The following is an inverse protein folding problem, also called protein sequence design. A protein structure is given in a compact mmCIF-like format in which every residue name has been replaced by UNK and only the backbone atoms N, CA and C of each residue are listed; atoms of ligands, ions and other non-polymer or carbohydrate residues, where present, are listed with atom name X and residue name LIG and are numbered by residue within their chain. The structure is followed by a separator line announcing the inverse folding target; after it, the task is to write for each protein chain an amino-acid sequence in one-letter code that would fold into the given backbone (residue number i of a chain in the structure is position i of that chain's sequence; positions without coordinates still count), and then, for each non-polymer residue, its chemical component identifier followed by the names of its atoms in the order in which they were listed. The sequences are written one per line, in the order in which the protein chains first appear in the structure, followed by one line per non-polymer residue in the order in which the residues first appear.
data_IF_421240226388
#
_entry.id   IF_421240226388
#
_cell.length_a   1.000
_cell.length_b   1.000
_cell.length_c   1.000
_cell.angle_alpha   90.00
_cell.angle_beta   90.00
_cell.angle_gamma   90.00
#
_symmetry.space_group_name_H-M   'P 1'
#
loop_
_entity.id
_entity.type
_entity.pdbx_description
1 polymer ?
2 polymer ?
3 branched ?
4 branched ?
5 non-polymer ?
6 non-polymer ?
#
# COMPACT_ATOMS: atom_id res chain seq x y z
N UNK A 1 21.66 -39.50 8.87
CA UNK A 1 20.39 -39.48 9.57
C UNK A 1 19.25 -39.46 8.55
N UNK A 2 18.29 -40.39 8.62
CA UNK A 2 17.20 -40.39 7.64
C UNK A 2 16.37 -39.12 7.72
N UNK A 3 15.60 -38.89 6.66
CA UNK A 3 14.88 -37.63 6.46
C UNK A 3 13.65 -37.92 5.62
N UNK A 4 12.70 -36.98 5.62
CA UNK A 4 11.57 -37.03 4.69
C UNK A 4 11.98 -36.45 3.35
N UNK A 5 11.76 -37.21 2.27
CA UNK A 5 12.16 -36.81 0.93
C UNK A 5 10.94 -36.41 0.12
N UNK A 6 10.88 -35.14 -0.27
CA UNK A 6 9.79 -34.61 -1.06
C UNK A 6 10.22 -34.44 -2.51
N UNK A 7 9.25 -34.54 -3.42
CA UNK A 7 9.55 -34.54 -4.84
C UNK A 7 9.64 -33.14 -5.43
N UNK A 8 9.15 -32.11 -4.74
CA UNK A 8 9.11 -30.76 -5.28
C UNK A 8 9.27 -29.73 -4.16
N UNK A 9 10.01 -28.67 -4.46
CA UNK A 9 10.13 -27.50 -3.59
C UNK A 9 9.38 -26.34 -4.22
N UNK A 10 8.43 -25.77 -3.48
CA UNK A 10 7.53 -24.79 -4.07
C UNK A 10 8.23 -23.47 -4.36
N UNK A 11 9.11 -23.02 -3.47
CA UNK A 11 9.89 -21.80 -3.61
C UNK A 11 9.05 -20.54 -3.38
N UNK A 12 7.86 -20.47 -3.98
CA UNK A 12 6.97 -19.34 -3.71
C UNK A 12 6.61 -19.25 -2.25
N UNK A 13 6.53 -20.38 -1.55
CA UNK A 13 6.14 -20.42 -0.15
C UNK A 13 7.13 -21.18 0.73
N UNK A 14 8.16 -21.79 0.16
CA UNK A 14 9.10 -22.55 0.95
C UNK A 14 8.53 -23.82 1.54
N UNK A 15 7.46 -24.36 0.95
CA UNK A 15 6.85 -25.58 1.44
C UNK A 15 7.39 -26.80 0.69
N UNK A 16 7.30 -27.95 1.36
CA UNK A 16 7.74 -29.23 0.82
C UNK A 16 6.51 -29.94 0.25
N UNK A 17 6.44 -30.03 -1.07
CA UNK A 17 5.26 -30.55 -1.76
C UNK A 17 5.55 -31.90 -2.39
N UNK A 18 4.55 -32.79 -2.32
CA UNK A 18 4.64 -34.12 -2.90
C UNK A 18 5.59 -35.03 -2.15
N UNK A 19 5.10 -35.66 -1.08
CA UNK A 19 5.94 -36.52 -0.26
C UNK A 19 6.19 -37.83 -0.98
N UNK A 20 7.47 -38.13 -1.19
CA UNK A 20 7.88 -39.40 -1.77
C UNK A 20 8.01 -40.50 -0.74
N UNK A 21 8.12 -40.14 0.54
CA UNK A 21 8.26 -41.08 1.63
C UNK A 21 9.41 -40.70 2.53
N UNK A 22 9.62 -41.54 3.55
CA UNK A 22 10.64 -41.30 4.54
C UNK A 22 11.60 -42.45 4.69
N UNK A 23 12.48 -42.36 5.69
CA UNK A 23 13.43 -43.43 5.94
C UNK A 23 14.47 -43.60 4.85
N UNK A 24 14.95 -42.49 4.30
CA UNK A 24 16.02 -42.52 3.31
C UNK A 24 16.99 -41.40 3.63
N UNK A 25 18.24 -41.57 3.18
CA UNK A 25 19.29 -40.62 3.49
C UNK A 25 19.13 -39.34 2.67
N UNK A 26 19.77 -38.27 3.15
CA UNK A 26 19.72 -36.98 2.45
C UNK A 26 20.47 -37.07 1.13
N UNK A 27 21.58 -37.82 1.11
CA UNK A 27 22.36 -37.95 -0.12
C UNK A 27 21.57 -38.65 -1.21
N UNK A 28 20.82 -39.69 -0.85
CA UNK A 28 20.01 -40.39 -1.84
C UNK A 28 18.85 -39.54 -2.33
N UNK A 29 18.19 -38.83 -1.42
CA UNK A 29 17.07 -37.96 -1.81
C UNK A 29 17.53 -36.88 -2.77
N UNK A 30 18.71 -36.31 -2.51
CA UNK A 30 19.20 -35.19 -3.29
C UNK A 30 20.08 -35.60 -4.46
N UNK A 31 20.06 -36.88 -4.83
CA UNK A 31 20.60 -37.26 -6.13
C UNK A 31 19.87 -36.51 -7.24
N UNK A 32 18.56 -36.37 -7.11
CA UNK A 32 17.76 -35.49 -7.96
C UNK A 32 17.70 -34.12 -7.30
N UNK A 33 18.46 -33.16 -7.84
CA UNK A 33 18.58 -31.85 -7.22
C UNK A 33 17.28 -31.05 -7.25
N UNK A 34 16.26 -31.54 -7.96
CA UNK A 34 14.95 -30.89 -7.94
C UNK A 34 14.11 -31.29 -6.73
N UNK A 35 14.51 -32.32 -5.98
CA UNK A 35 13.76 -32.77 -4.82
C UNK A 35 14.05 -31.85 -3.63
N UNK A 36 13.52 -32.21 -2.47
CA UNK A 36 13.67 -31.41 -1.26
C UNK A 36 13.42 -32.30 -0.06
N UNK A 37 13.83 -31.83 1.11
CA UNK A 37 13.74 -32.62 2.34
C UNK A 37 13.44 -31.73 3.54
N UNK A 38 12.80 -32.32 4.54
CA UNK A 38 12.59 -31.71 5.85
C UNK A 38 12.59 -32.82 6.89
N UNK A 39 12.64 -32.43 8.15
CA UNK A 39 12.62 -33.39 9.26
C UNK A 39 11.25 -33.33 9.94
N UNK A 40 10.48 -34.42 9.79
CA UNK A 40 9.12 -34.51 10.30
C UNK A 40 8.26 -33.38 9.76
N UNK A 41 7.09 -33.16 10.34
CA UNK A 41 6.24 -32.03 9.97
C UNK A 41 6.61 -30.76 10.73
N UNK A 42 7.79 -30.72 11.35
CA UNK A 42 8.22 -29.51 12.01
C UNK A 42 8.38 -28.34 11.05
N UNK A 43 8.89 -28.61 9.84
CA UNK A 43 8.97 -27.62 8.79
C UNK A 43 10.40 -27.39 8.34
N UNK A 44 10.66 -26.19 7.83
CA UNK A 44 11.94 -25.79 7.24
C UNK A 44 12.31 -26.76 6.12
N UNK A 45 11.63 -26.59 4.99
CA UNK A 45 11.87 -27.39 3.80
C UNK A 45 13.05 -26.81 3.04
N UNK A 46 14.10 -27.61 2.88
CA UNK A 46 15.32 -27.19 2.18
C UNK A 46 15.38 -27.88 0.82
N UNK A 47 15.51 -27.17 -0.30
CA UNK A 47 15.64 -27.87 -1.57
C UNK A 47 16.99 -28.54 -1.73
N UNK A 48 17.03 -29.56 -2.58
CA UNK A 48 18.26 -30.26 -2.86
C UNK A 48 19.18 -29.49 -3.81
N UNK A 49 18.67 -28.44 -4.46
CA UNK A 49 19.49 -27.57 -5.29
C UNK A 49 20.64 -26.99 -4.46
N UNK A 50 21.69 -26.56 -5.16
CA UNK A 50 22.80 -25.89 -4.47
C UNK A 50 22.29 -24.64 -3.76
N UNK A 51 22.93 -24.23 -2.66
CA UNK A 51 22.36 -23.15 -1.84
C UNK A 51 22.34 -21.80 -2.56
N UNK A 52 21.17 -21.17 -2.53
CA UNK A 52 20.95 -19.89 -3.17
C UNK A 52 19.97 -19.07 -2.34
N UNK A 53 20.19 -17.77 -2.31
CA UNK A 53 19.31 -16.87 -1.58
C UNK A 53 17.90 -16.92 -2.16
N UNK A 54 16.90 -16.93 -1.27
CA UNK A 54 15.52 -16.84 -1.69
C UNK A 54 15.24 -15.40 -2.12
N UNK A 55 13.96 -15.10 -2.33
CA UNK A 55 13.55 -13.75 -2.69
C UNK A 55 13.27 -12.96 -1.43
N UNK A 56 13.53 -11.65 -1.51
CA UNK A 56 13.19 -10.75 -0.42
C UNK A 56 11.70 -10.82 -0.15
N UNK A 57 11.35 -11.15 1.11
CA UNK A 57 9.95 -11.16 1.51
C UNK A 57 9.37 -9.75 1.42
N UNK A 58 8.05 -9.67 1.55
CA UNK A 58 7.39 -8.38 1.56
C UNK A 58 7.72 -7.62 2.83
N UNK A 59 7.69 -6.28 2.73
CA UNK A 59 8.00 -5.39 3.86
C UNK A 59 6.99 -5.61 4.98
N UNK A 60 7.52 -5.78 6.22
CA UNK A 60 6.65 -5.89 7.38
C UNK A 60 5.89 -4.59 7.59
N UNK A 61 4.80 -4.62 8.36
CA UNK A 61 4.08 -3.37 8.65
C UNK A 61 4.96 -2.40 9.42
N UNK A 62 4.73 -1.11 9.18
CA UNK A 62 5.54 -0.08 9.82
C UNK A 62 5.39 -0.15 11.32
N UNK A 63 6.49 0.08 12.03
CA UNK A 63 6.51 -0.11 13.48
C UNK A 63 5.54 0.82 14.21
N UNK A 64 5.16 1.92 13.58
CA UNK A 64 4.15 2.83 14.13
C UNK A 64 3.29 3.35 12.98
N UNK A 65 2.01 3.55 13.26
CA UNK A 65 1.07 4.15 12.32
C UNK A 65 1.19 5.66 12.25
N UNK A 66 2.25 6.23 12.84
CA UNK A 66 2.37 7.67 13.06
C UNK A 66 3.81 8.08 12.77
N UNK A 67 3.97 9.10 11.93
CA UNK A 67 5.29 9.68 11.68
C UNK A 67 6.27 8.62 11.18
N UNK A 68 7.57 8.93 11.26
CA UNK A 68 8.58 8.03 10.72
C UNK A 68 8.68 6.78 11.60
N UNK A 69 8.80 5.62 10.95
CA UNK A 69 8.95 4.35 11.61
C UNK A 69 10.05 3.53 10.96
N UNK A 70 9.92 2.21 11.07
CA UNK A 70 10.93 1.30 10.57
C UNK A 70 10.29 -0.05 10.29
N UNK A 71 10.65 -0.65 9.15
CA UNK A 71 10.05 -1.90 8.69
C UNK A 71 11.14 -2.81 8.18
N UNK A 72 10.97 -4.12 8.40
CA UNK A 72 11.94 -5.12 7.99
C UNK A 72 11.39 -5.97 6.84
N UNK A 73 12.32 -6.69 6.21
CA UNK A 73 11.99 -7.75 5.28
C UNK A 73 13.15 -8.74 5.29
N UNK A 74 12.85 -10.01 5.09
CA UNK A 74 13.84 -11.07 5.23
C UNK A 74 14.15 -11.76 3.90
N UNK A 75 15.15 -12.63 3.96
CA UNK A 75 15.57 -13.44 2.82
C UNK A 75 16.39 -14.59 3.39
N UNK A 76 15.98 -15.82 3.11
CA UNK A 76 16.60 -17.00 3.69
C UNK A 76 17.48 -17.70 2.65
N UNK A 77 18.61 -18.23 3.12
CA UNK A 77 19.49 -19.04 2.28
C UNK A 77 18.95 -20.46 2.25
N UNK A 78 18.49 -20.90 1.07
CA UNK A 78 17.85 -22.21 0.92
C UNK A 78 18.71 -23.07 0.01
N UNK A 79 18.92 -24.33 0.41
CA UNK A 79 19.60 -25.29 -0.42
C UNK A 79 20.26 -26.38 0.41
N UNK A 80 21.31 -26.97 -0.16
CA UNK A 80 21.94 -28.13 0.43
C UNK A 80 23.34 -28.30 -0.14
N UNK A 81 24.31 -28.58 0.75
CA UNK A 81 25.69 -28.82 0.39
C UNK A 81 26.32 -27.59 -0.28
N UNK A 82 26.71 -26.61 0.52
CA UNK A 82 27.38 -25.42 0.02
C UNK A 82 27.10 -24.24 0.92
N UNK A 83 27.22 -23.05 0.32
CA UNK A 83 26.93 -21.81 1.03
C UNK A 83 26.34 -20.79 0.05
N UNK A 84 25.55 -19.87 0.58
CA UNK A 84 25.07 -18.74 -0.19
C UNK A 84 26.14 -17.64 -0.19
N UNK A 85 25.86 -16.54 -0.89
CA UNK A 85 26.79 -15.43 -0.94
C UNK A 85 26.79 -14.71 0.41
N UNK A 86 27.93 -14.75 1.09
CA UNK A 86 28.08 -14.11 2.39
C UNK A 86 28.72 -15.01 3.42
N UNK A 87 29.36 -16.10 2.98
CA UNK A 87 29.83 -17.15 3.88
C UNK A 87 28.67 -17.66 4.73
N UNK A 88 27.51 -17.81 4.11
CA UNK A 88 26.27 -18.07 4.81
C UNK A 88 25.92 -19.55 4.68
N UNK A 89 25.50 -20.14 5.80
CA UNK A 89 25.04 -21.52 5.81
C UNK A 89 23.59 -21.61 5.38
N UNK A 90 23.15 -22.75 4.83
CA UNK A 90 21.72 -22.90 4.54
C UNK A 90 20.89 -22.81 5.82
N UNK A 91 19.87 -21.96 5.79
CA UNK A 91 18.99 -21.72 6.91
C UNK A 91 19.14 -20.34 7.54
N UNK A 92 20.28 -19.68 7.33
CA UNK A 92 20.50 -18.37 7.91
C UNK A 92 19.53 -17.35 7.31
N UNK A 93 19.45 -16.18 7.95
CA UNK A 93 18.57 -15.11 7.51
C UNK A 93 19.36 -13.83 7.27
N UNK A 94 18.87 -13.02 6.32
CA UNK A 94 19.42 -11.71 6.01
C UNK A 94 18.27 -10.72 5.97
N UNK A 95 18.50 -9.54 6.55
CA UNK A 95 17.45 -8.56 6.78
C UNK A 95 17.81 -7.23 6.12
N UNK A 96 16.76 -6.50 5.72
CA UNK A 96 16.89 -5.12 5.27
C UNK A 96 15.92 -4.28 6.09
N UNK A 97 16.44 -3.19 6.67
CA UNK A 97 15.64 -2.29 7.49
C UNK A 97 15.49 -0.97 6.75
N UNK A 98 14.25 -0.47 6.68
CA UNK A 98 13.90 0.69 5.87
C UNK A 98 13.04 1.63 6.69
N UNK A 99 13.25 2.93 6.50
CA UNK A 99 12.43 3.94 7.14
C UNK A 99 11.09 4.03 6.42
N UNK A 100 10.00 3.84 7.17
CA UNK A 100 8.64 3.87 6.64
C UNK A 100 7.87 5.02 7.26
N UNK A 101 6.71 5.33 6.66
CA UNK A 101 5.89 6.45 7.11
C UNK A 101 4.45 6.15 6.66
N UNK A 102 3.69 5.47 7.53
CA UNK A 102 2.28 5.26 7.25
C UNK A 102 1.54 6.58 7.13
N UNK A 103 1.65 7.42 8.15
CA UNK A 103 1.08 8.77 8.15
C UNK A 103 2.20 9.75 8.51
N UNK A 104 2.29 10.84 7.76
CA UNK A 104 3.45 11.73 7.82
C UNK A 104 3.41 12.67 9.02
N UNK A 105 2.39 12.57 9.88
CA UNK A 105 2.09 13.60 10.85
C UNK A 105 1.24 12.98 11.94
N UNK A 106 1.64 13.16 13.20
CA UNK A 106 0.97 12.47 14.30
C UNK A 106 0.06 13.44 15.04
N UNK A 107 -1.24 13.15 15.20
CA UNK A 107 -2.13 14.13 15.85
C UNK A 107 -1.82 14.28 17.33
N UNK A 108 -1.54 15.52 17.74
CA UNK A 108 -1.29 15.88 19.13
C UNK A 108 -2.38 16.86 19.55
N UNK A 109 -3.21 16.47 20.51
CA UNK A 109 -4.33 17.32 20.88
C UNK A 109 -3.85 18.54 21.65
N UNK A 110 -4.70 19.56 21.67
CA UNK A 110 -4.39 20.82 22.29
C UNK A 110 -5.05 20.98 23.64
N UNK A 111 -5.09 22.22 24.11
CA UNK A 111 -5.66 22.55 25.40
C UNK A 111 -6.62 23.70 25.29
N UNK A 112 -7.65 23.67 26.14
CA UNK A 112 -8.61 24.76 26.13
C UNK A 112 -8.02 26.02 26.72
N UNK A 113 -8.52 27.13 26.22
CA UNK A 113 -8.22 28.44 26.81
C UNK A 113 -9.25 28.71 27.90
N UNK A 114 -9.25 29.92 28.44
CA UNK A 114 -10.24 30.26 29.45
C UNK A 114 -11.64 30.31 28.88
N UNK A 115 -12.61 30.05 29.75
CA UNK A 115 -14.00 30.18 29.37
C UNK A 115 -14.33 31.64 29.05
N UNK A 116 -15.06 31.85 27.96
CA UNK A 116 -15.59 33.16 27.64
C UNK A 116 -16.68 33.51 28.62
N UNK A 117 -17.03 34.79 28.72
CA UNK A 117 -18.15 35.15 29.61
C UNK A 117 -19.45 34.52 29.13
N UNK A 118 -20.34 34.28 30.09
CA UNK A 118 -21.67 33.80 29.77
C UNK A 118 -22.38 34.82 28.89
N UNK A 119 -22.92 34.35 27.75
CA UNK A 119 -23.74 35.22 26.92
C UNK A 119 -25.03 35.53 27.69
N UNK A 120 -25.77 36.55 27.27
CA UNK A 120 -27.09 36.78 27.88
C UNK A 120 -28.02 35.64 27.58
N UNK A 121 -29.18 35.67 28.22
CA UNK A 121 -30.18 34.64 27.97
C UNK A 121 -30.73 34.80 26.56
N UNK A 122 -31.03 33.66 25.94
CA UNK A 122 -31.40 33.67 24.52
C UNK A 122 -32.74 34.36 24.27
N UNK A 123 -33.45 34.79 25.31
CA UNK A 123 -34.74 35.44 25.17
C UNK A 123 -34.90 36.42 26.32
N UNK A 124 -35.77 37.42 26.12
CA UNK A 124 -36.02 38.45 27.12
C UNK A 124 -37.32 38.24 27.91
N UNK A 125 -38.11 37.24 27.53
CA UNK A 125 -39.33 36.90 28.27
C UNK A 125 -39.50 35.39 28.24
N UNK A 126 -40.19 34.87 29.25
CA UNK A 126 -40.32 33.42 29.45
C UNK A 126 -38.91 32.86 29.63
N UNK A 127 -38.64 31.65 29.14
CA UNK A 127 -37.40 30.94 29.44
C UNK A 127 -36.62 30.65 28.17
N UNK A 128 -35.30 30.67 28.30
CA UNK A 128 -34.42 30.39 27.19
C UNK A 128 -33.16 29.66 27.64
N UNK A 129 -32.08 29.76 26.86
CA UNK A 129 -30.82 29.10 27.16
C UNK A 129 -29.69 30.11 27.21
N UNK A 130 -28.76 29.87 28.12
CA UNK A 130 -27.58 30.71 28.31
C UNK A 130 -26.35 29.92 27.89
N UNK A 131 -25.42 30.56 27.18
CA UNK A 131 -24.29 29.86 26.59
C UNK A 131 -22.99 30.63 26.82
N UNK A 132 -21.92 29.88 27.14
CA UNK A 132 -20.56 30.42 27.15
C UNK A 132 -19.69 29.56 26.23
N UNK A 133 -18.60 30.15 25.74
CA UNK A 133 -17.80 29.53 24.69
C UNK A 133 -16.32 29.74 24.97
N UNK A 134 -15.52 28.78 24.50
CA UNK A 134 -14.07 28.84 24.65
C UNK A 134 -13.41 28.39 23.36
N UNK A 135 -12.08 28.52 23.33
CA UNK A 135 -11.29 28.24 22.15
C UNK A 135 -10.28 27.14 22.43
N UNK A 136 -9.96 26.37 21.38
CA UNK A 136 -8.98 25.30 21.46
C UNK A 136 -7.65 25.81 20.90
N UNK A 137 -7.01 26.70 21.68
CA UNK A 137 -5.81 27.39 21.24
C UNK A 137 -4.89 27.68 22.42
N UNK A 138 -4.74 26.73 23.33
CA UNK A 138 -3.82 26.89 24.44
C UNK A 138 -3.40 25.53 25.01
N UNK A 139 -2.57 24.76 24.30
CA UNK A 139 -2.02 25.05 22.97
C UNK A 139 -2.93 24.56 21.86
N UNK A 140 -2.68 25.02 20.63
CA UNK A 140 -3.48 24.57 19.50
C UNK A 140 -3.10 23.14 19.13
N UNK A 141 -4.06 22.32 18.69
CA UNK A 141 -3.72 20.94 18.33
C UNK A 141 -3.00 20.86 16.99
N UNK A 142 -2.16 19.84 16.86
CA UNK A 142 -1.43 19.56 15.64
C UNK A 142 -2.06 18.39 14.90
N UNK A 143 -1.99 18.44 13.58
CA UNK A 143 -2.66 17.44 12.73
C UNK A 143 -4.15 17.46 13.08
N UNK A 144 -4.83 16.32 12.99
CA UNK A 144 -6.26 16.28 13.23
C UNK A 144 -6.67 16.26 14.69
N UNK A 145 -5.79 16.68 15.58
CA UNK A 145 -6.10 16.69 16.99
C UNK A 145 -7.23 17.65 17.33
N UNK A 146 -7.69 17.53 18.57
CA UNK A 146 -8.78 18.37 19.05
C UNK A 146 -8.78 18.31 20.58
N UNK A 147 -9.23 19.41 21.19
CA UNK A 147 -9.21 19.50 22.64
C UNK A 147 -10.20 18.50 23.25
N UNK A 148 -9.92 18.01 24.46
CA UNK A 148 -10.86 17.08 25.11
C UNK A 148 -12.02 17.83 25.74
N UNK A 149 -13.23 17.43 25.39
CA UNK A 149 -14.43 18.05 25.88
C UNK A 149 -15.15 18.87 24.81
N UNK A 150 -15.95 19.81 25.28
CA UNK A 150 -16.78 20.65 24.42
C UNK A 150 -16.22 22.06 24.38
N UNK A 151 -16.42 22.73 23.25
CA UNK A 151 -15.98 24.11 23.08
C UNK A 151 -17.01 25.12 23.58
N UNK A 152 -18.18 24.67 24.02
CA UNK A 152 -19.20 25.56 24.54
C UNK A 152 -20.10 24.79 25.50
N UNK A 153 -20.57 25.47 26.54
CA UNK A 153 -21.56 24.94 27.47
C UNK A 153 -22.81 25.81 27.41
N UNK A 154 -23.97 25.17 27.52
CA UNK A 154 -25.25 25.87 27.54
C UNK A 154 -26.07 25.40 28.75
N UNK A 155 -26.96 26.29 29.21
CA UNK A 155 -27.81 25.96 30.35
C UNK A 155 -29.00 26.91 30.36
N UNK A 156 -30.10 26.43 30.96
CA UNK A 156 -31.35 27.17 30.92
C UNK A 156 -31.30 28.41 31.81
N UNK A 157 -32.03 29.45 31.40
CA UNK A 157 -32.20 30.68 32.16
C UNK A 157 -33.66 31.07 32.17
N UNK A 158 -34.14 31.54 33.32
CA UNK A 158 -35.51 32.00 33.49
C UNK A 158 -35.50 33.50 33.69
N UNK A 159 -36.24 34.22 32.84
CA UNK A 159 -36.24 35.68 32.86
C UNK A 159 -37.16 36.25 33.94
N UNK A 160 -38.10 35.45 34.45
CA UNK A 160 -39.08 35.91 35.42
C UNK A 160 -39.95 37.03 34.83
N UNK A 161 -40.17 36.98 33.51
CA UNK A 161 -40.89 38.01 32.77
C UNK A 161 -41.96 37.34 31.91
N UNK A 162 -43.22 37.66 32.19
CA UNK A 162 -44.32 37.17 31.35
C UNK A 162 -44.20 37.79 29.97
N UNK A 163 -44.40 36.95 28.92
CA UNK A 163 -44.27 37.42 27.55
C UNK A 163 -45.51 38.22 27.14
N UNK A 164 -45.36 39.32 26.41
CA UNK A 164 -46.53 40.05 25.94
C UNK A 164 -47.19 39.33 24.77
N UNK A 165 -48.51 39.37 24.76
CA UNK A 165 -49.30 38.83 23.66
C UNK A 165 -49.57 39.94 22.65
N UNK A 166 -49.28 39.67 21.38
CA UNK A 166 -49.45 40.66 20.33
C UNK A 166 -50.78 40.44 19.63
N UNK A 167 -51.36 41.54 19.14
CA UNK A 167 -52.66 41.48 18.53
C UNK A 167 -52.58 41.11 17.06
N UNK A 168 -53.65 40.47 16.59
CA UNK A 168 -53.76 40.09 15.19
C UNK A 168 -55.20 40.32 14.73
N UNK A 169 -55.35 40.69 13.46
CA UNK A 169 -56.66 41.07 12.95
C UNK A 169 -57.61 39.88 12.90
N UNK A 170 -58.85 40.15 13.29
CA UNK A 170 -59.92 39.16 13.15
C UNK A 170 -60.36 39.10 11.70
N UNK A 171 -61.34 38.25 11.43
CA UNK A 171 -61.80 38.09 10.04
C UNK A 171 -62.54 39.35 9.58
N UNK A 172 -62.48 39.58 8.27
CA UNK A 172 -63.13 40.75 7.69
C UNK A 172 -64.63 40.68 7.83
N UNK A 173 -65.24 41.79 8.25
CA UNK A 173 -66.67 41.88 8.32
C UNK A 173 -67.30 41.96 6.94
N UNK A 174 -68.62 42.04 6.90
CA UNK A 174 -69.32 42.11 5.61
C UNK A 174 -69.20 43.49 4.97
N UNK A 175 -69.42 43.50 3.66
CA UNK A 175 -69.43 44.75 2.91
C UNK A 175 -70.72 45.51 3.16
N UNK A 176 -70.59 46.81 3.34
CA UNK A 176 -71.76 47.66 3.51
C UNK A 176 -72.49 47.83 2.18
N UNK A 177 -73.77 48.22 2.21
CA UNK A 177 -74.43 48.61 0.96
C UNK A 177 -73.76 49.85 0.38
N UNK A 178 -73.81 49.96 -0.93
CA UNK A 178 -73.11 51.05 -1.60
C UNK A 178 -73.75 52.39 -1.23
N UNK A 179 -72.93 53.44 -1.29
CA UNK A 179 -73.41 54.78 -0.98
C UNK A 179 -74.44 55.27 -1.99
N UNK A 180 -74.42 54.73 -3.21
CA UNK A 180 -75.32 55.19 -4.27
C UNK A 180 -75.70 54.02 -5.16
N UNK A 181 -76.83 54.17 -5.86
CA UNK A 181 -77.31 53.16 -6.80
C UNK A 181 -76.84 53.40 -8.23
N UNK A 182 -75.98 54.40 -8.46
CA UNK A 182 -75.50 54.68 -9.80
C UNK A 182 -74.23 55.50 -9.70
N UNK A 183 -73.43 55.46 -10.76
CA UNK A 183 -72.19 56.22 -10.85
C UNK A 183 -72.35 57.39 -11.81
N UNK A 184 -71.65 58.49 -11.52
CA UNK A 184 -71.74 59.72 -12.28
C UNK A 184 -72.41 60.86 -11.54
N UNK A 185 -72.96 60.62 -10.35
CA UNK A 185 -73.70 61.62 -9.62
C UNK A 185 -72.82 62.47 -8.72
N UNK A 186 -73.42 63.08 -7.68
CA UNK A 186 -72.62 63.97 -6.83
C UNK A 186 -71.51 63.27 -6.08
N UNK A 187 -71.77 62.06 -5.58
CA UNK A 187 -70.77 61.28 -4.87
C UNK A 187 -70.64 59.92 -5.53
N UNK A 188 -69.40 59.46 -5.72
CA UNK A 188 -69.21 58.15 -6.34
C UNK A 188 -69.72 57.07 -5.39
N UNK A 189 -70.11 55.91 -5.92
CA UNK A 189 -70.60 54.83 -5.04
C UNK A 189 -69.43 54.11 -4.38
N UNK A 190 -69.47 54.04 -3.05
CA UNK A 190 -68.39 53.47 -2.26
C UNK A 190 -68.89 52.34 -1.37
N UNK A 191 -67.97 51.42 -1.06
CA UNK A 191 -68.25 50.25 -0.25
C UNK A 191 -67.26 50.22 0.91
N UNK A 192 -67.73 49.72 2.05
CA UNK A 192 -66.94 49.73 3.28
C UNK A 192 -66.94 48.35 3.91
N UNK A 193 -65.83 48.05 4.59
CA UNK A 193 -65.65 46.80 5.33
C UNK A 193 -64.83 47.10 6.57
N UNK A 194 -65.15 46.43 7.68
CA UNK A 194 -64.43 46.67 8.93
C UNK A 194 -64.10 45.36 9.63
N UNK A 195 -63.06 45.40 10.47
CA UNK A 195 -62.58 44.24 11.20
C UNK A 195 -62.13 44.68 12.59
N UNK A 196 -62.10 43.72 13.51
CA UNK A 196 -61.78 43.97 14.90
C UNK A 196 -60.41 43.36 15.23
N UNK A 197 -59.74 43.96 16.22
CA UNK A 197 -58.45 43.47 16.71
C UNK A 197 -58.64 42.67 18.00
N UNK A 198 -59.36 41.55 17.87
CA UNK A 198 -59.75 40.73 19.00
C UNK A 198 -59.32 39.28 18.89
N UNK A 199 -58.57 38.91 17.85
CA UNK A 199 -58.20 37.52 17.58
C UNK A 199 -56.70 37.42 17.38
N UNK A 200 -55.90 37.47 18.45
CA UNK A 200 -56.27 37.73 19.85
C UNK A 200 -56.10 39.19 20.23
N UNK A 201 -56.84 39.65 21.21
CA UNK A 201 -56.67 41.01 21.70
C UNK A 201 -55.30 41.14 22.36
N UNK A 202 -54.61 42.28 22.19
CA UNK A 202 -53.21 42.36 22.66
C UNK A 202 -53.03 42.65 24.14
N UNK A 203 -51.78 42.89 24.53
CA UNK A 203 -51.37 43.22 25.89
C UNK A 203 -51.69 42.12 26.89
N UNK A 204 -52.92 42.09 27.41
CA UNK A 204 -53.34 41.29 28.56
C UNK A 204 -52.79 41.91 29.84
N UNK A 205 -51.46 41.80 30.10
CA UNK A 205 -50.87 42.50 31.23
C UNK A 205 -49.71 43.39 30.75
N UNK A 206 -48.61 42.87 30.24
CA UNK A 206 -47.59 43.77 29.69
C UNK A 206 -48.03 44.31 28.36
N UNK A 207 -47.53 45.46 27.94
CA UNK A 207 -48.00 46.05 26.67
C UNK A 207 -47.67 45.15 25.48
N UNK A 208 -48.67 44.97 24.60
CA UNK A 208 -48.50 44.21 23.39
C UNK A 208 -48.69 45.07 22.15
N UNK A 209 -48.00 44.69 21.08
CA UNK A 209 -48.06 45.45 19.83
C UNK A 209 -49.51 45.52 19.33
N UNK A 210 -50.03 46.70 18.99
CA UNK A 210 -51.36 46.77 18.40
C UNK A 210 -51.39 46.18 17.00
N UNK A 211 -52.59 46.00 16.49
CA UNK A 211 -52.78 45.34 15.21
C UNK A 211 -52.24 46.22 14.08
N UNK A 212 -51.38 45.72 13.20
CA UNK A 212 -50.77 46.58 12.19
C UNK A 212 -51.73 46.90 11.05
N UNK A 213 -51.66 48.16 10.59
CA UNK A 213 -52.47 48.60 9.47
C UNK A 213 -53.77 49.25 9.92
N UNK A 214 -54.77 49.23 9.05
CA UNK A 214 -56.06 49.84 9.32
C UNK A 214 -57.13 48.77 9.57
N UNK A 215 -58.16 49.16 10.32
CA UNK A 215 -59.25 48.27 10.67
C UNK A 215 -60.40 48.35 9.68
N UNK A 216 -60.25 49.07 8.57
CA UNK A 216 -61.33 49.25 7.61
C UNK A 216 -60.77 49.24 6.20
N UNK A 217 -61.67 49.04 5.24
CA UNK A 217 -61.32 49.09 3.82
C UNK A 217 -62.40 49.85 3.06
N UNK A 218 -61.97 50.62 2.06
CA UNK A 218 -62.84 51.40 1.21
C UNK A 218 -62.57 51.01 -0.24
N UNK A 219 -63.64 50.89 -1.03
CA UNK A 219 -63.48 50.65 -2.46
C UNK A 219 -64.67 51.23 -3.21
N UNK A 220 -64.47 51.44 -4.50
CA UNK A 220 -65.53 51.89 -5.38
C UNK A 220 -66.44 50.72 -5.73
N UNK A 221 -67.74 50.98 -5.78
CA UNK A 221 -68.72 49.96 -6.15
C UNK A 221 -68.81 49.88 -7.66
N UNK A 222 -68.45 48.73 -8.21
CA UNK A 222 -68.39 48.51 -9.64
C UNK A 222 -69.65 47.81 -10.14
N UNK A 223 -69.94 48.02 -11.42
CA UNK A 223 -71.06 47.36 -12.06
C UNK A 223 -72.40 48.06 -11.92
N UNK A 224 -72.40 49.33 -11.54
CA UNK A 224 -73.65 50.05 -11.36
C UNK A 224 -74.03 50.80 -12.62
N UNK A 225 -75.31 51.11 -12.80
CA UNK A 225 -75.72 51.89 -13.97
C UNK A 225 -75.26 53.33 -13.84
N UNK A 226 -75.32 54.11 -14.92
CA UNK A 226 -74.92 55.52 -14.84
C UNK A 226 -76.09 56.40 -14.40
N UNK A 227 -75.79 57.37 -13.54
CA UNK A 227 -76.82 58.29 -13.09
C UNK A 227 -77.27 59.18 -14.25
N UNK A 228 -78.51 59.63 -14.24
CA UNK A 228 -78.97 60.53 -15.29
C UNK A 228 -78.34 61.91 -15.16
N UNK A 229 -78.40 62.66 -16.26
CA UNK A 229 -77.92 64.04 -16.30
C UNK A 229 -79.00 64.93 -15.69
N UNK A 230 -78.81 65.33 -14.43
CA UNK A 230 -79.70 66.28 -13.79
C UNK A 230 -79.05 67.66 -13.75
N UNK A 231 -78.78 68.21 -14.93
CA UNK A 231 -78.28 69.58 -15.06
C UNK A 231 -78.87 70.32 -16.26
N UNK A 232 -79.37 69.63 -17.28
CA UNK A 232 -80.12 70.25 -18.36
C UNK A 232 -81.06 69.21 -18.95
N UNK A 233 -81.90 69.66 -19.88
CA UNK A 233 -82.99 68.84 -20.41
C UNK A 233 -82.52 67.94 -21.55
N UNK A 234 -82.75 66.64 -21.40
CA UNK A 234 -82.45 65.67 -22.47
C UNK A 234 -83.74 65.17 -23.13
N UNK B 1 -24.74 -59.64 5.68
CA UNK B 1 -23.57 -59.64 6.54
C UNK B 1 -22.46 -60.53 6.02
N UNK B 2 -21.72 -60.04 5.03
CA UNK B 2 -20.61 -60.77 4.41
C UNK B 2 -19.35 -59.94 4.61
N UNK B 3 -18.28 -60.60 5.04
CA UNK B 3 -17.02 -59.92 5.31
C UNK B 3 -16.12 -59.99 4.09
N UNK B 4 -15.70 -58.83 3.59
CA UNK B 4 -14.75 -58.78 2.50
C UNK B 4 -13.32 -58.88 3.00
N UNK B 5 -12.46 -59.43 2.14
CA UNK B 5 -11.03 -59.47 2.40
C UNK B 5 -10.29 -59.22 1.11
N UNK B 6 -8.98 -59.14 1.23
CA UNK B 6 -8.15 -58.78 0.08
C UNK B 6 -7.83 -59.98 -0.78
N UNK B 7 -7.55 -59.70 -2.06
CA UNK B 7 -7.09 -60.71 -2.98
C UNK B 7 -5.59 -60.63 -3.14
N UNK B 8 -5.04 -61.39 -4.10
CA UNK B 8 -3.59 -61.43 -4.27
C UNK B 8 -3.03 -60.08 -4.71
N UNK B 9 -1.84 -59.75 -4.22
CA UNK B 9 -1.19 -58.55 -4.74
C UNK B 9 -0.67 -58.84 -6.15
N UNK B 10 -0.81 -57.85 -7.00
CA UNK B 10 -0.49 -57.95 -8.41
C UNK B 10 0.99 -57.79 -8.68
N UNK B 11 1.36 -57.54 -9.95
CA UNK B 11 2.78 -57.36 -10.27
C UNK B 11 3.26 -55.96 -9.90
N UNK B 12 4.48 -55.92 -9.34
CA UNK B 12 5.05 -54.64 -8.93
C UNK B 12 5.49 -53.86 -10.17
N UNK B 13 5.37 -52.54 -10.10
CA UNK B 13 5.74 -51.66 -11.19
C UNK B 13 7.25 -51.49 -11.25
N UNK B 14 7.82 -51.21 -12.43
CA UNK B 14 9.24 -50.90 -12.50
C UNK B 14 9.53 -49.49 -11.98
N UNK B 15 10.80 -49.24 -11.70
CA UNK B 15 11.21 -47.96 -11.16
C UNK B 15 10.98 -46.89 -12.21
N UNK B 16 10.03 -45.96 -12.04
CA UNK B 16 9.65 -45.08 -13.15
C UNK B 16 10.73 -44.09 -13.57
N UNK B 17 11.80 -43.95 -12.79
CA UNK B 17 12.81 -42.94 -13.03
C UNK B 17 14.14 -43.63 -13.33
N UNK B 18 15.03 -42.91 -14.02
CA UNK B 18 16.36 -43.42 -14.36
C UNK B 18 17.46 -42.82 -13.48
N UNK B 19 17.17 -41.76 -12.74
CA UNK B 19 18.10 -41.15 -11.81
C UNK B 19 17.43 -41.03 -10.44
N UNK B 20 18.27 -40.94 -9.42
CA UNK B 20 17.78 -40.61 -8.09
C UNK B 20 16.74 -41.59 -7.59
N UNK B 21 15.75 -41.04 -6.88
CA UNK B 21 14.69 -41.83 -6.27
C UNK B 21 13.42 -41.79 -7.10
N UNK B 22 12.64 -42.86 -6.97
CA UNK B 22 11.34 -42.96 -7.59
C UNK B 22 10.41 -43.74 -6.69
N UNK B 23 9.20 -43.99 -7.17
CA UNK B 23 8.18 -44.68 -6.40
C UNK B 23 7.51 -45.74 -7.28
N UNK B 24 7.36 -46.93 -6.71
CA UNK B 24 6.62 -48.02 -7.34
C UNK B 24 5.39 -48.32 -6.49
N UNK B 25 4.44 -49.05 -7.07
CA UNK B 25 3.22 -49.38 -6.35
C UNK B 25 2.65 -50.71 -6.83
N UNK B 26 2.11 -51.47 -5.89
CA UNK B 26 1.38 -52.70 -6.19
C UNK B 26 -0.11 -52.47 -5.98
N UNK B 27 -0.92 -53.11 -6.83
CA UNK B 27 -2.37 -52.96 -6.81
C UNK B 27 -2.99 -54.29 -6.43
N UNK B 28 -3.80 -54.29 -5.36
CA UNK B 28 -4.60 -55.45 -5.00
C UNK B 28 -6.08 -55.13 -5.14
N UNK B 29 -6.89 -56.18 -5.15
CA UNK B 29 -8.33 -56.08 -5.26
C UNK B 29 -8.99 -56.77 -4.08
N UNK B 30 -10.26 -56.43 -3.86
CA UNK B 30 -11.08 -57.12 -2.88
C UNK B 30 -12.12 -57.96 -3.61
N UNK B 31 -11.66 -58.83 -4.51
CA UNK B 31 -12.53 -59.53 -5.45
C UNK B 31 -12.92 -60.93 -4.99
N UNK B 32 -12.02 -61.68 -4.35
CA UNK B 32 -12.39 -63.04 -3.95
C UNK B 32 -13.41 -63.02 -2.82
N UNK B 33 -13.15 -62.39 -1.66
CA UNK B 33 -14.24 -62.16 -0.70
C UNK B 33 -14.81 -60.76 -0.83
N UNK B 34 -16.01 -60.64 -1.35
CA UNK B 34 -16.65 -59.34 -1.59
C UNK B 34 -17.63 -59.09 -0.45
N UNK B 35 -17.68 -57.86 0.12
CA UNK B 35 -18.72 -57.60 1.13
C UNK B 35 -20.08 -57.40 0.49
N UNK B 36 -20.91 -58.43 0.55
CA UNK B 36 -22.27 -58.41 0.02
C UNK B 36 -23.27 -58.14 1.14
N UNK B 37 -24.30 -57.36 0.82
CA UNK B 37 -25.37 -57.02 1.76
C UNK B 37 -24.81 -56.37 3.02
N UNK B 38 -23.83 -55.49 2.85
CA UNK B 38 -23.21 -54.79 3.96
C UNK B 38 -22.05 -55.58 4.56
N UNK B 39 -21.41 -54.94 5.54
CA UNK B 39 -20.26 -55.51 6.21
C UNK B 39 -19.09 -54.54 6.25
N UNK B 40 -17.86 -55.06 6.22
CA UNK B 40 -16.70 -54.17 6.28
C UNK B 40 -16.39 -53.55 4.92
N UNK B 41 -15.22 -52.93 4.82
CA UNK B 41 -14.71 -52.38 3.56
C UNK B 41 -13.40 -53.07 3.20
N UNK B 42 -13.26 -54.34 3.59
CA UNK B 42 -12.10 -55.20 3.33
C UNK B 42 -10.94 -54.92 4.31
N UNK B 43 -11.00 -53.85 5.11
CA UNK B 43 -10.06 -53.61 6.18
C UNK B 43 -8.63 -53.41 5.69
N UNK B 44 -8.26 -52.18 5.37
CA UNK B 44 -6.89 -51.84 5.02
C UNK B 44 -6.77 -50.86 3.87
N UNK B 45 -5.76 -51.07 3.01
CA UNK B 45 -5.52 -50.25 1.85
C UNK B 45 -5.32 -51.14 0.64
N UNK B 46 -5.94 -50.77 -0.48
CA UNK B 46 -5.84 -51.54 -1.72
C UNK B 46 -4.63 -51.14 -2.55
N UNK B 47 -3.63 -50.50 -1.94
CA UNK B 47 -2.48 -50.00 -2.68
C UNK B 47 -1.31 -49.82 -1.73
N UNK B 48 -0.20 -50.52 -2.00
CA UNK B 48 1.07 -50.27 -1.32
C UNK B 48 1.99 -49.45 -2.23
N UNK B 49 2.83 -48.62 -1.61
CA UNK B 49 3.89 -47.90 -2.31
C UNK B 49 5.25 -48.26 -1.71
N UNK B 50 6.29 -48.11 -2.53
CA UNK B 50 7.65 -48.37 -2.10
C UNK B 50 8.58 -47.47 -2.90
N UNK B 51 9.68 -47.03 -2.25
CA UNK B 51 10.68 -46.20 -2.90
C UNK B 51 11.67 -47.11 -3.60
N UNK B 52 12.13 -46.69 -4.79
CA UNK B 52 13.18 -47.37 -5.52
C UNK B 52 14.35 -46.41 -5.75
N UNK B 53 15.57 -46.94 -5.59
CA UNK B 53 16.79 -46.16 -5.69
C UNK B 53 17.59 -46.65 -6.89
N UNK B 54 17.71 -45.81 -7.91
CA UNK B 54 18.57 -46.11 -9.05
C UNK B 54 20.04 -45.93 -8.74
N UNK B 55 20.37 -45.22 -7.67
CA UNK B 55 21.75 -45.05 -7.21
C UNK B 55 22.61 -44.27 -8.20
N UNK B 56 22.00 -43.60 -9.16
CA UNK B 56 22.72 -42.80 -10.16
C UNK B 56 22.39 -41.33 -9.91
N UNK B 57 23.39 -40.44 -9.86
CA UNK B 57 23.07 -39.02 -9.68
C UNK B 57 22.33 -38.47 -10.88
N UNK B 58 21.55 -37.45 -10.63
CA UNK B 58 20.74 -36.89 -11.70
C UNK B 58 21.46 -35.74 -12.39
N UNK B 59 21.24 -35.55 -13.69
CA UNK B 59 21.89 -34.42 -14.37
C UNK B 59 21.50 -33.09 -13.74
N UNK B 60 22.43 -32.15 -13.84
CA UNK B 60 22.23 -30.78 -13.38
C UNK B 60 22.74 -29.86 -14.47
N UNK B 61 21.86 -29.02 -15.00
CA UNK B 61 22.21 -28.13 -16.10
C UNK B 61 23.04 -26.97 -15.58
N UNK B 62 24.15 -26.69 -16.26
CA UNK B 62 24.95 -25.53 -15.89
C UNK B 62 24.16 -24.24 -16.04
N UNK B 63 24.54 -23.25 -15.23
CA UNK B 63 23.93 -21.94 -15.24
C UNK B 63 24.98 -20.89 -15.52
N UNK B 64 24.52 -19.74 -16.02
CA UNK B 64 25.43 -18.64 -16.32
C UNK B 64 25.83 -17.91 -15.05
N UNK B 65 27.13 -17.68 -14.90
CA UNK B 65 27.61 -16.72 -13.92
C UNK B 65 27.32 -15.30 -14.43
N UNK B 66 27.44 -14.33 -13.54
CA UNK B 66 27.16 -12.96 -13.93
C UNK B 66 28.24 -12.43 -14.86
N UNK B 67 27.91 -11.37 -15.58
CA UNK B 67 28.83 -10.80 -16.55
C UNK B 67 30.08 -10.28 -15.86
N UNK B 68 31.22 -10.43 -16.53
CA UNK B 68 32.47 -9.88 -16.07
C UNK B 68 32.50 -8.38 -16.22
N UNK B 69 33.69 -7.82 -16.07
CA UNK B 69 33.87 -6.37 -16.19
C UNK B 69 34.09 -5.99 -17.64
N UNK B 70 33.41 -4.92 -18.10
CA UNK B 70 33.70 -4.34 -19.41
C UNK B 70 35.18 -4.04 -19.60
N UNK B 71 35.71 -4.47 -20.75
CA UNK B 71 37.10 -4.23 -21.12
C UNK B 71 37.29 -2.75 -21.43
N UNK B 72 38.54 -2.30 -21.60
CA UNK B 72 38.76 -0.87 -21.89
C UNK B 72 38.18 -0.47 -23.24
N UNK B 73 37.54 0.70 -23.26
CA UNK B 73 36.96 1.23 -24.49
C UNK B 73 38.07 1.71 -25.40
N UNK B 74 38.25 1.04 -26.53
CA UNK B 74 39.34 1.32 -27.46
C UNK B 74 38.80 1.30 -28.87
N UNK B 75 39.69 1.60 -29.83
CA UNK B 75 39.39 1.48 -31.25
C UNK B 75 40.58 0.82 -31.91
N UNK B 76 40.30 -0.12 -32.82
CA UNK B 76 41.38 -0.88 -33.46
C UNK B 76 42.28 0.05 -34.25
N UNK B 77 43.59 -0.20 -34.18
CA UNK B 77 44.60 0.56 -34.92
C UNK B 77 44.58 2.04 -34.54
N UNK B 78 44.17 2.35 -33.31
CA UNK B 78 44.27 3.68 -32.76
C UNK B 78 44.81 3.59 -31.34
N UNK B 79 45.36 4.70 -30.86
CA UNK B 79 45.81 4.76 -29.47
C UNK B 79 44.62 5.17 -28.60
N UNK B 80 44.88 5.76 -27.45
CA UNK B 80 43.80 6.07 -26.51
C UNK B 80 42.84 7.07 -27.13
N UNK B 81 41.55 6.73 -27.09
CA UNK B 81 40.49 7.60 -27.57
C UNK B 81 39.80 8.25 -26.37
N UNK B 82 40.55 8.48 -25.30
CA UNK B 82 40.03 9.09 -24.10
C UNK B 82 39.90 10.60 -24.28
N UNK B 83 38.77 11.15 -23.82
CA UNK B 83 38.45 12.57 -23.96
C UNK B 83 38.42 12.98 -25.43
N UNK B 84 37.75 12.17 -26.27
CA UNK B 84 37.72 12.44 -27.70
C UNK B 84 36.40 11.95 -28.30
N UNK B 85 36.00 12.62 -29.39
CA UNK B 85 34.84 12.20 -30.19
C UNK B 85 35.21 11.03 -31.08
N UNK B 86 35.54 9.91 -30.45
CA UNK B 86 35.86 8.69 -31.18
C UNK B 86 35.10 7.55 -30.51
N UNK B 87 34.01 7.07 -31.08
CA UNK B 87 33.31 5.91 -30.49
C UNK B 87 34.08 4.63 -30.76
N UNK B 88 34.27 3.84 -29.71
CA UNK B 88 34.98 2.57 -29.81
C UNK B 88 34.09 1.40 -29.46
N UNK B 89 34.69 0.32 -28.99
CA UNK B 89 33.96 -0.87 -28.56
C UNK B 89 34.62 -1.43 -27.31
N UNK B 90 33.93 -2.36 -26.67
CA UNK B 90 34.49 -3.10 -25.54
C UNK B 90 33.69 -4.38 -25.35
N UNK B 91 34.32 -5.36 -24.70
CA UNK B 91 33.78 -6.70 -24.57
C UNK B 91 33.66 -7.12 -23.12
N UNK B 92 32.84 -8.14 -22.90
CA UNK B 92 32.53 -8.67 -21.58
C UNK B 92 32.45 -10.17 -21.69
N UNK B 93 32.67 -10.87 -20.58
CA UNK B 93 32.69 -12.33 -20.57
C UNK B 93 31.86 -12.93 -19.47
N UNK B 94 31.21 -14.05 -19.80
CA UNK B 94 30.48 -14.87 -18.84
C UNK B 94 31.19 -16.21 -18.67
N UNK B 95 30.83 -16.91 -17.60
CA UNK B 95 31.33 -18.24 -17.31
C UNK B 95 30.17 -19.17 -17.01
N UNK B 96 30.17 -20.34 -17.63
CA UNK B 96 29.19 -21.38 -17.35
C UNK B 96 29.71 -22.22 -16.20
N UNK B 97 28.92 -22.34 -15.15
CA UNK B 97 29.35 -23.02 -13.94
C UNK B 97 28.22 -23.91 -13.43
N UNK B 98 28.60 -25.02 -12.80
CA UNK B 98 27.65 -25.91 -12.16
C UNK B 98 27.25 -27.12 -12.97
N UNK B 99 27.62 -27.18 -14.25
CA UNK B 99 27.23 -28.32 -15.09
C UNK B 99 27.89 -29.60 -14.58
N UNK B 100 27.07 -30.61 -14.29
CA UNK B 100 27.58 -31.91 -13.88
C UNK B 100 26.68 -33.02 -14.41
N UNK B 101 27.26 -34.20 -14.55
CA UNK B 101 26.53 -35.42 -14.90
C UNK B 101 25.79 -35.27 -16.22
N UNK B 102 26.56 -35.00 -17.28
CA UNK B 102 26.04 -34.92 -18.65
C UNK B 102 24.94 -33.89 -18.79
N UNK B 103 24.89 -32.90 -17.90
CA UNK B 103 23.90 -31.86 -18.01
C UNK B 103 24.07 -31.03 -19.27
N UNK B 104 23.04 -30.25 -19.56
CA UNK B 104 23.08 -29.39 -20.73
C UNK B 104 24.12 -28.29 -20.57
N UNK B 105 24.76 -27.93 -21.67
CA UNK B 105 25.64 -26.78 -21.69
C UNK B 105 24.81 -25.51 -21.56
N UNK B 106 25.45 -24.44 -21.10
CA UNK B 106 24.76 -23.16 -20.97
C UNK B 106 24.35 -22.64 -22.34
N UNK B 107 23.19 -22.01 -22.40
CA UNK B 107 22.60 -21.52 -23.64
C UNK B 107 22.68 -20.01 -23.71
N UNK B 108 23.37 -19.50 -24.73
CA UNK B 108 23.51 -18.06 -24.93
C UNK B 108 24.91 -17.65 -25.35
N UNK B 109 25.10 -16.36 -25.63
CA UNK B 109 26.41 -15.85 -26.00
C UNK B 109 27.26 -15.67 -24.75
N UNK B 110 28.43 -16.31 -24.73
CA UNK B 110 29.31 -16.17 -23.58
C UNK B 110 30.04 -14.83 -23.58
N UNK B 111 30.06 -14.12 -24.71
CA UNK B 111 30.67 -12.79 -24.80
C UNK B 111 29.57 -11.76 -25.03
N UNK B 112 29.93 -10.49 -24.80
CA UNK B 112 28.99 -9.37 -25.02
C UNK B 112 29.80 -8.14 -25.41
N UNK B 113 29.43 -7.53 -26.54
CA UNK B 113 30.13 -6.35 -27.06
C UNK B 113 29.14 -5.18 -27.09
N UNK B 114 29.67 -3.98 -26.88
CA UNK B 114 28.87 -2.76 -27.03
C UNK B 114 29.76 -1.60 -27.39
N UNK B 115 29.19 -0.63 -28.10
CA UNK B 115 29.92 0.56 -28.52
C UNK B 115 29.99 1.56 -27.37
N UNK B 116 31.04 2.38 -27.38
CA UNK B 116 31.31 3.23 -26.21
C UNK B 116 32.16 4.43 -26.59
N UNK B 117 32.09 5.44 -25.72
CA UNK B 117 33.09 6.49 -25.61
C UNK B 117 33.94 6.21 -24.37
N UNK B 118 35.02 7.00 -24.21
CA UNK B 118 35.96 6.81 -23.12
C UNK B 118 36.16 8.13 -22.39
N UNK B 119 35.77 8.17 -21.12
CA UNK B 119 36.03 9.31 -20.25
C UNK B 119 36.85 8.83 -19.05
N UNK B 120 37.70 7.85 -19.27
CA UNK B 120 38.59 7.35 -18.21
C UNK B 120 39.62 8.42 -17.87
N UNK B 121 39.55 8.92 -16.63
CA UNK B 121 40.50 9.92 -16.12
C UNK B 121 40.47 11.21 -16.92
N UNK B 122 39.30 11.55 -17.52
CA UNK B 122 39.17 12.80 -18.26
C UNK B 122 38.70 13.92 -17.33
N UNK B 123 39.31 15.11 -17.35
CA UNK B 123 38.76 16.22 -16.53
C UNK B 123 37.48 16.78 -17.15
N UNK B 124 36.37 16.63 -16.43
CA UNK B 124 35.07 17.12 -16.89
C UNK B 124 34.49 18.08 -15.86
N UNK B 125 33.94 19.19 -16.34
CA UNK B 125 33.20 20.08 -15.46
C UNK B 125 32.03 19.31 -14.83
N UNK B 126 31.71 19.67 -13.58
CA UNK B 126 30.70 18.96 -12.84
C UNK B 126 29.75 19.93 -12.15
N UNK B 127 28.70 19.34 -11.58
CA UNK B 127 27.71 20.09 -10.82
C UNK B 127 27.20 19.22 -9.70
N UNK B 128 26.90 19.84 -8.56
CA UNK B 128 26.46 19.11 -7.39
C UNK B 128 25.02 18.63 -7.58
N UNK B 129 24.82 17.32 -7.45
CA UNK B 129 23.50 16.73 -7.58
C UNK B 129 22.65 17.06 -6.36
N UNK B 130 21.34 16.82 -6.50
CA UNK B 130 20.42 17.02 -5.39
C UNK B 130 20.53 15.86 -4.39
N UNK B 131 19.83 16.00 -3.25
CA UNK B 131 19.90 14.99 -2.20
C UNK B 131 19.34 13.66 -2.70
N UNK B 132 20.21 12.63 -2.70
CA UNK B 132 19.82 11.32 -3.18
C UNK B 132 18.74 10.71 -2.28
N UNK B 133 18.15 9.62 -2.74
CA UNK B 133 17.13 8.95 -1.94
C UNK B 133 17.76 8.33 -0.69
N UNK B 134 17.13 8.53 0.48
CA UNK B 134 17.56 7.92 1.74
C UNK B 134 17.75 6.42 1.65
N UNK B 135 18.96 5.99 1.94
CA UNK B 135 19.37 4.60 1.85
C UNK B 135 18.76 3.74 2.94
N UNK B 136 19.29 2.52 3.06
CA UNK B 136 18.78 1.55 4.02
C UNK B 136 19.32 1.83 5.42
N UNK B 137 18.55 1.40 6.42
CA UNK B 137 18.97 1.45 7.81
C UNK B 137 19.98 0.33 8.05
N UNK B 138 21.24 0.71 8.28
CA UNK B 138 22.33 -0.23 8.46
C UNK B 138 23.06 0.11 9.75
N UNK B 139 23.41 -0.89 10.59
CA UNK B 139 23.18 -2.34 10.54
C UNK B 139 21.72 -2.68 10.82
N UNK B 140 21.08 -3.51 9.99
CA UNK B 140 19.61 -3.64 10.09
C UNK B 140 19.14 -4.37 11.33
N UNK B 141 19.98 -5.20 11.95
CA UNK B 141 19.68 -5.78 13.25
C UNK B 141 20.66 -5.33 14.32
N UNK B 142 21.78 -4.73 13.94
CA UNK B 142 22.79 -4.34 14.89
C UNK B 142 22.33 -3.18 15.74
N UNK B 143 23.23 -2.70 16.61
CA UNK B 143 22.90 -1.55 17.44
C UNK B 143 22.79 -0.28 16.62
N UNK B 144 21.74 0.48 16.89
CA UNK B 144 21.51 1.82 16.34
C UNK B 144 21.67 1.89 14.83
N UNK B 145 20.69 1.39 14.07
CA UNK B 145 20.74 1.56 12.62
C UNK B 145 20.60 3.03 12.22
N UNK B 146 21.22 3.38 11.09
CA UNK B 146 21.19 4.74 10.57
C UNK B 146 21.04 4.71 9.06
N UNK B 147 20.28 5.67 8.52
CA UNK B 147 20.18 5.86 7.08
C UNK B 147 21.31 6.76 6.59
N UNK B 148 21.39 6.92 5.27
CA UNK B 148 22.38 7.82 4.68
C UNK B 148 21.91 8.23 3.29
N UNK B 149 21.95 9.54 3.04
CA UNK B 149 21.77 10.09 1.71
C UNK B 149 23.00 10.93 1.37
N UNK B 150 23.12 11.33 0.11
CA UNK B 150 24.35 11.97 -0.31
C UNK B 150 24.15 12.76 -1.59
N UNK B 151 24.92 13.84 -1.71
CA UNK B 151 25.08 14.59 -2.95
C UNK B 151 26.51 14.38 -3.42
N UNK B 152 26.67 14.09 -4.71
CA UNK B 152 27.99 13.91 -5.29
C UNK B 152 28.13 14.80 -6.51
N UNK B 153 29.37 15.11 -6.85
CA UNK B 153 29.67 16.01 -7.95
C UNK B 153 29.57 15.23 -9.26
N UNK B 154 28.47 15.45 -9.98
CA UNK B 154 28.19 14.69 -11.19
C UNK B 154 28.91 15.34 -12.38
N UNK B 155 29.58 14.56 -13.23
CA UNK B 155 30.22 15.17 -14.40
C UNK B 155 29.20 15.59 -15.45
N UNK B 156 29.54 16.65 -16.17
CA UNK B 156 28.79 17.06 -17.36
C UNK B 156 29.31 16.26 -18.54
N UNK B 157 28.56 15.25 -18.96
CA UNK B 157 28.98 14.44 -20.08
C UNK B 157 29.01 15.29 -21.34
N UNK B 158 30.05 15.18 -22.17
CA UNK B 158 30.10 16.02 -23.37
C UNK B 158 29.02 15.63 -24.36
N UNK B 159 28.48 16.63 -25.06
CA UNK B 159 27.35 16.43 -25.96
C UNK B 159 27.85 15.80 -27.26
N UNK B 160 28.02 14.49 -27.23
CA UNK B 160 28.40 13.68 -28.37
C UNK B 160 27.18 13.01 -28.97
N UNK B 161 27.28 12.48 -30.19
CA UNK B 161 26.13 11.76 -30.78
C UNK B 161 25.79 10.53 -29.95
N UNK B 162 24.50 10.27 -29.68
CA UNK B 162 24.15 9.17 -28.78
C UNK B 162 24.22 7.80 -29.40
N UNK B 163 24.26 7.71 -30.73
CA UNK B 163 24.35 6.44 -31.42
C UNK B 163 25.45 6.53 -32.49
N UNK B 164 25.71 5.40 -33.14
CA UNK B 164 26.74 5.32 -34.17
C UNK B 164 26.27 4.37 -35.25
N UNK B 165 26.77 4.60 -36.48
CA UNK B 165 26.46 3.76 -37.64
C UNK B 165 27.77 3.52 -38.38
N UNK B 166 28.60 2.62 -37.84
CA UNK B 166 29.89 2.34 -38.43
C UNK B 166 29.80 1.39 -39.63
N UNK B 167 28.73 0.61 -39.73
CA UNK B 167 28.59 -0.37 -40.82
C UNK B 167 27.09 -0.65 -41.00
N UNK B 168 26.76 -1.25 -42.15
CA UNK B 168 25.39 -1.62 -42.51
C UNK B 168 24.51 -0.40 -42.77
N UNK B 169 23.50 -0.56 -43.62
CA UNK B 169 22.64 0.57 -43.97
C UNK B 169 21.85 1.07 -42.78
N UNK B 170 21.12 0.17 -42.12
CA UNK B 170 20.32 0.50 -40.95
C UNK B 170 20.96 -0.01 -39.66
N UNK B 171 22.27 -0.24 -39.67
CA UNK B 171 22.97 -0.73 -38.49
C UNK B 171 23.33 0.38 -37.53
N UNK B 172 22.34 0.89 -36.83
CA UNK B 172 22.53 1.91 -35.80
C UNK B 172 22.49 1.25 -34.43
N UNK B 173 23.51 1.50 -33.62
CA UNK B 173 23.66 0.85 -32.32
C UNK B 173 23.99 1.87 -31.24
N UNK B 174 23.48 1.63 -30.03
CA UNK B 174 23.67 2.57 -28.93
C UNK B 174 25.14 2.68 -28.55
N UNK B 175 25.53 3.89 -28.11
CA UNK B 175 26.88 4.18 -27.65
C UNK B 175 26.78 4.61 -26.19
N UNK B 176 27.68 4.09 -25.35
CA UNK B 176 27.58 4.24 -23.91
C UNK B 176 28.89 4.79 -23.36
N UNK B 177 28.81 5.78 -22.48
CA UNK B 177 30.00 6.33 -21.86
C UNK B 177 30.60 5.34 -20.87
N UNK B 178 31.92 5.18 -20.94
CA UNK B 178 32.67 4.29 -20.07
C UNK B 178 33.87 5.01 -19.48
N UNK B 179 34.20 4.68 -18.23
CA UNK B 179 35.37 5.23 -17.59
C UNK B 179 35.02 5.99 -16.33
N UNK B 180 36.02 6.20 -15.47
CA UNK B 180 35.85 6.98 -14.25
C UNK B 180 36.38 8.39 -14.50
N UNK B 181 35.53 9.38 -14.78
CA UNK B 181 36.06 10.72 -15.02
C UNK B 181 36.51 11.41 -13.74
N UNK B 182 37.06 12.60 -13.89
CA UNK B 182 37.51 13.41 -12.76
C UNK B 182 36.63 14.65 -12.68
N UNK B 183 35.47 14.56 -12.02
CA UNK B 183 34.52 15.69 -12.04
C UNK B 183 35.06 16.90 -11.29
N UNK B 184 35.12 18.04 -11.98
CA UNK B 184 35.52 19.31 -11.41
C UNK B 184 34.28 20.11 -11.01
N UNK B 185 34.36 20.75 -9.84
CA UNK B 185 33.23 21.45 -9.26
C UNK B 185 33.65 22.16 -7.98
N UNK B 186 32.97 23.25 -7.63
CA UNK B 186 33.32 23.99 -6.44
C UNK B 186 33.08 23.14 -5.20
N UNK B 187 33.92 23.33 -4.18
CA UNK B 187 33.71 22.68 -2.90
C UNK B 187 32.33 23.06 -2.37
N UNK B 188 31.74 22.16 -1.57
CA UNK B 188 30.46 22.43 -0.91
C UNK B 188 30.66 22.59 0.59
N UNK B 189 30.92 21.50 1.31
CA UNK B 189 31.20 21.55 2.75
C UNK B 189 32.58 20.95 2.99
N UNK B 190 33.61 21.66 2.52
CA UNK B 190 34.97 21.16 2.63
C UNK B 190 35.23 19.90 1.85
N UNK B 191 34.37 19.57 0.89
CA UNK B 191 34.48 18.33 0.14
C UNK B 191 34.24 18.62 -1.33
N UNK B 192 34.96 17.89 -2.19
CA UNK B 192 34.92 18.10 -3.64
C UNK B 192 34.16 17.03 -4.39
N UNK B 193 34.04 15.82 -3.85
CA UNK B 193 33.47 14.68 -4.58
C UNK B 193 32.11 14.23 -4.03
N UNK B 194 31.98 14.02 -2.73
CA UNK B 194 30.71 13.54 -2.17
C UNK B 194 30.57 14.06 -0.75
N UNK B 195 29.37 14.55 -0.43
CA UNK B 195 29.02 14.98 0.91
C UNK B 195 27.72 14.27 1.28
N UNK B 196 27.75 13.47 2.34
CA UNK B 196 26.60 12.73 2.80
C UNK B 196 26.15 13.24 4.17
N UNK B 197 25.03 12.69 4.63
CA UNK B 197 24.53 12.98 5.96
C UNK B 197 23.70 11.78 6.41
N UNK B 198 23.89 11.38 7.67
CA UNK B 198 23.22 10.22 8.24
C UNK B 198 22.15 10.67 9.22
N UNK B 199 21.12 9.84 9.38
CA UNK B 199 20.09 10.08 10.38
C UNK B 199 19.69 8.73 10.99
N UNK B 200 19.53 8.64 12.32
CA UNK B 200 19.13 7.35 12.90
C UNK B 200 17.70 6.99 12.53
N UNK B 201 17.48 5.68 12.39
CA UNK B 201 16.14 5.17 12.13
C UNK B 201 15.39 5.01 13.44
N UNK B 202 14.09 5.27 13.39
CA UNK B 202 13.28 5.45 14.59
C UNK B 202 12.40 4.22 14.81
N UNK B 203 12.29 3.81 16.07
CA UNK B 203 11.42 2.69 16.48
C UNK B 203 11.81 1.42 15.72
N UNK B 204 13.05 1.01 15.93
CA UNK B 204 13.62 -0.13 15.19
C UNK B 204 12.98 -1.42 15.70
N UNK B 205 12.47 -2.29 14.83
CA UNK B 205 12.00 -3.59 15.29
C UNK B 205 13.13 -4.59 15.41
N UNK B 206 13.00 -5.47 16.41
CA UNK B 206 14.00 -6.50 16.63
C UNK B 206 13.90 -7.59 15.58
N UNK B 207 15.04 -8.15 15.22
CA UNK B 207 15.11 -9.22 14.24
C UNK B 207 14.89 -10.54 14.98
N UNK B 208 13.74 -11.16 14.74
CA UNK B 208 13.36 -12.42 15.35
C UNK B 208 13.15 -13.46 14.26
N UNK B 209 12.98 -14.71 14.66
CA UNK B 209 12.65 -15.73 13.69
C UNK B 209 11.28 -15.43 13.10
N UNK B 210 11.08 -15.61 11.79
CA UNK B 210 9.81 -15.15 11.19
C UNK B 210 8.58 -15.80 11.80
N UNK B 211 8.62 -17.10 12.08
CA UNK B 211 7.49 -17.74 12.75
C UNK B 211 7.32 -17.18 14.17
N UNK B 212 8.44 -16.86 14.84
CA UNK B 212 8.35 -16.34 16.21
C UNK B 212 7.69 -14.97 16.26
N UNK B 213 7.78 -14.19 15.18
CA UNK B 213 7.09 -12.91 15.14
C UNK B 213 5.60 -13.08 14.91
N UNK B 214 5.22 -14.04 14.05
CA UNK B 214 3.80 -14.30 13.85
C UNK B 214 3.14 -14.80 15.12
N UNK B 215 3.84 -15.68 15.86
CA UNK B 215 3.30 -16.17 17.12
C UNK B 215 3.27 -15.09 18.20
N UNK B 216 3.99 -13.99 18.00
CA UNK B 216 3.97 -12.88 18.96
C UNK B 216 2.83 -11.91 18.71
N UNK B 217 2.40 -11.75 17.46
CA UNK B 217 1.28 -10.87 17.16
C UNK B 217 -0.06 -11.51 17.50
N UNK B 218 -0.16 -12.83 17.38
CA UNK B 218 -1.40 -13.51 17.78
C UNK B 218 -1.63 -13.39 19.27
N UNK B 219 -0.59 -13.60 20.08
CA UNK B 219 -0.66 -13.50 21.53
C UNK B 219 0.39 -12.50 22.00
N UNK B 220 -0.06 -11.42 22.63
CA UNK B 220 0.85 -10.35 23.04
C UNK B 220 1.44 -10.66 24.41
#
# INVERSE_FOLDING_TARGET
DPVLCFTQYEESSGKCKGLLGGGVSVEDCCLNTAFAYQKRSGGLCQPCRSPRWSLWSTWAPCSVTCSEGSQLRYRRCVGWNGQCSGKVAPGTLEWQLQACEDQQCCPEMGGWSGWGPWEPCSVTCSKGTRTRRRACNHPAPKCGGHCPGQAQESEACDTQQVCPTHGAWATWGPWTPCSASCHGGPHEPKETRSRKCSAPEPSQKPPGKPCPGLAYEQRRCTGLPPCPENLYFQ
GVAGGWGPWGPVSPCPVTCGLGQTMEQRTCNHPVPQHGGPFCAGDATRTHICNTAVPCPVDGEWDSWGEWSPCIRRNMKSISCQEIPGQQSRGRTCRGRKFDGHRCAGQQQDIRHCYSIQHCPLKGSWSEWSTWGLCMPPCGPNPTRARQRLCTPLLPKYPPTVSMVEGQGEKNVTFWGRPLPRCEELQGQKLVVEEKRPCLHVPACKDPEEEELENLYFQ
#
